data_IF_418971909272
#
_entry.id   IF_418971909272
#
_cell.length_a   1.000
_cell.length_b   1.000
_cell.length_c   1.000
_cell.angle_alpha   90.00
_cell.angle_beta   90.00
_cell.angle_gamma   90.00
#
_symmetry.space_group_name_H-M   'P 1'
#
loop_
_entity.id
_entity.type
_entity.pdbx_description
1 polymer ?
#
# COMPACT_ATOMS: atom_id res chain seq x y z
N UNK A 1 16.15 13.28 1.78
CA UNK A 1 16.68 12.08 2.96
C UNK A 1 17.31 10.72 1.68
N UNK A 2 18.35 10.64 2.04
CA UNK A 2 18.41 9.15 1.23
C UNK A 2 18.74 7.94 2.30
N UNK A 3 17.42 7.23 2.25
CA UNK A 3 17.27 6.18 2.61
C UNK A 3 18.64 5.05 2.84
N UNK A 4 18.75 4.44 3.80
CA UNK A 4 20.22 3.25 3.62
C UNK A 4 19.65 1.92 3.10
N UNK A 5 20.62 1.46 2.63
CA UNK A 5 20.26 0.05 1.83
C UNK A 5 19.63 -0.59 2.84
N UNK A 6 19.95 -0.39 4.17
CA UNK A 6 18.94 -1.44 5.10
C UNK A 6 17.55 -1.05 4.93
N UNK A 7 17.29 0.21 5.03
CA UNK A 7 15.93 0.89 5.13
C UNK A 7 15.01 -0.12 3.94
N UNK A 8 15.92 0.53 2.95
CA UNK A 8 15.28 0.15 1.63
C UNK A 8 14.71 -1.49 0.99
N UNK A 9 15.73 -2.17 1.73
CA UNK A 9 15.72 -3.58 1.84
C UNK A 9 14.35 -3.60 2.40
N UNK A 10 14.11 -3.27 3.63
CA UNK A 10 12.84 -3.34 4.76
C UNK A 10 11.64 -3.14 4.29
N UNK A 11 11.70 -1.94 3.51
CA UNK A 11 10.42 -1.59 2.84
C UNK A 11 9.97 -2.83 1.70
N UNK A 12 10.93 -3.01 1.16
CA UNK A 12 11.16 -4.16 -0.08
C UNK A 12 10.76 -5.63 0.12
N UNK A 13 11.40 -5.40 1.19
CA UNK A 13 11.36 -7.36 1.84
C UNK A 13 10.63 -7.71 3.16
N UNK A 14 9.60 -6.61 3.55
CA UNK A 14 8.39 -6.97 4.73
C UNK A 14 6.79 -7.45 3.56
N UNK A 15 7.10 -7.22 2.59
CA UNK A 15 5.77 -7.76 1.85
C UNK A 15 5.97 -9.02 1.04
N UNK A 16 4.65 -9.45 1.06
CA UNK A 16 4.40 -10.75 0.86
C UNK A 16 4.05 -12.25 1.86
N UNK A 17 3.25 -12.47 1.62
CA UNK A 17 2.84 -14.07 2.51
C UNK A 17 3.29 -15.15 2.54
N UNK A 18 4.24 -15.42 3.60
CA UNK A 18 4.84 -16.61 3.33
C UNK A 18 4.75 -17.39 4.70
N UNK A 19 4.39 -18.60 4.66
CA UNK A 19 3.45 -19.35 5.94
C UNK A 19 5.33 -19.73 6.56
N UNK A 20 6.18 -19.00 6.55
CA UNK A 20 7.50 -19.47 6.78
C UNK A 20 7.75 -18.82 8.43
N UNK A 21 7.93 -20.17 9.39
CA UNK A 21 8.49 -19.79 10.91
C UNK A 21 9.87 -19.38 10.97
N UNK A 22 10.65 -19.13 11.86
CA UNK A 22 12.13 -19.50 12.27
C UNK A 22 12.52 -18.20 11.10
N UNK A 23 12.15 -16.75 10.97
CA UNK A 23 12.29 -15.70 9.98
C UNK A 23 13.47 -15.31 10.65
N UNK A 24 14.67 -15.20 9.88
CA UNK A 24 16.12 -15.07 10.36
C UNK A 24 16.32 -13.71 8.92
N UNK A 25 17.27 -13.06 9.20
CA UNK A 25 18.02 -11.97 8.03
C UNK A 25 18.80 -13.16 7.18
N UNK A 26 18.73 -13.02 6.38
CA UNK A 26 19.60 -13.16 5.21
C UNK A 26 21.15 -12.71 5.22
N UNK A 27 22.11 -13.71 4.71
CA UNK A 27 23.37 -13.15 4.84
C UNK A 27 23.86 -11.92 3.71
N UNK A 28 23.63 -12.46 2.76
CA UNK A 28 23.91 -12.04 1.36
C UNK A 28 23.10 -11.06 0.95
N UNK A 29 23.98 -9.57 0.47
CA UNK A 29 23.67 -8.81 -0.03
C UNK A 29 22.86 -8.97 -1.48
N UNK A 30 22.02 -8.01 -1.95
CA UNK A 30 21.14 -7.81 -3.10
C UNK A 30 20.78 -6.94 -3.62
N UNK A 31 21.04 -6.51 -5.17
CA UNK A 31 20.79 -5.69 -5.95
C UNK A 31 19.15 -5.38 -5.94
N UNK A 32 18.13 -4.42 -4.91
CA UNK A 32 17.15 -4.24 -4.68
C UNK A 32 15.98 -4.36 -5.75
N UNK A 33 16.71 -4.08 -6.89
CA UNK A 33 16.50 -3.23 -8.60
C UNK A 33 15.84 -4.50 -8.84
N UNK A 34 16.96 -5.90 -8.36
CA UNK A 34 16.55 -7.14 -9.48
C UNK A 34 15.51 -7.61 -8.77
N UNK A 35 15.15 -7.29 -7.30
CA UNK A 35 13.53 -7.77 -7.12
C UNK A 35 12.47 -7.76 -7.74
N UNK A 36 12.04 -8.86 -8.22
CA UNK A 36 10.58 -8.67 -9.06
C UNK A 36 9.01 -9.02 -8.29
N UNK A 37 9.32 -10.03 -7.30
CA UNK A 37 8.28 -10.28 -6.65
C UNK A 37 8.24 -9.96 -4.89
N UNK A 38 7.12 -10.19 -4.72
CA UNK A 38 7.03 -10.26 -3.13
C UNK A 38 7.45 -11.53 -2.44
N UNK A 39 8.71 -11.69 -1.29
CA UNK A 39 8.95 -12.42 -0.76
C UNK A 39 9.65 -13.77 -1.54
N UNK A 40 10.66 -12.68 -2.55
CA UNK A 40 11.31 -13.19 -3.43
C UNK A 40 12.65 -13.41 -2.76
N UNK A 41 13.25 -12.99 -1.49
CA UNK A 41 14.34 -12.55 -0.72
C UNK A 41 13.92 -12.37 1.10
N UNK A 42 14.32 -13.14 1.82
CA UNK A 42 14.17 -13.10 3.12
C UNK A 42 15.00 -11.28 3.05
N UNK A 43 14.58 -10.51 4.46
CA UNK A 43 14.49 -9.22 5.01
C UNK A 43 16.30 -9.58 5.35
N UNK A 44 17.12 -8.49 4.88
CA UNK A 44 18.70 -8.49 5.82
C UNK A 44 19.13 -8.00 6.47
N UNK A 45 18.10 -7.31 7.69
CA UNK A 45 18.36 -7.55 9.21
C UNK A 45 16.91 -7.32 9.84
N UNK A 46 17.61 -7.92 11.11
CA UNK A 46 16.61 -8.31 12.17
C UNK A 46 15.00 -7.43 12.13
N UNK A 47 15.47 -5.89 12.10
CA UNK A 47 14.48 -5.01 12.02
C UNK A 47 13.85 -5.00 11.07
N UNK A 48 13.95 -5.47 9.90
CA UNK A 48 12.90 -5.78 8.89
C UNK A 48 12.72 -6.95 8.94
N UNK A 49 13.14 -8.12 9.70
CA UNK A 49 12.65 -9.34 9.99
C UNK A 49 11.30 -9.49 10.73
N UNK A 50 11.61 -8.31 12.03
CA UNK A 50 10.51 -8.39 12.56
C UNK A 50 9.60 -6.95 12.29
N UNK A 51 9.67 -6.06 11.36
CA UNK A 51 8.38 -5.72 10.74
C UNK A 51 7.46 -6.49 9.64
N UNK A 52 8.40 -7.51 9.50
CA UNK A 52 7.61 -8.43 8.17
C UNK A 52 6.86 -9.06 9.53
N UNK A 53 7.05 -10.00 10.05
CA UNK A 53 6.15 -10.79 11.50
C UNK A 53 5.08 -9.79 12.14
N UNK A 54 5.58 -8.36 12.13
CA UNK A 54 4.41 -7.86 13.48
C UNK A 54 3.48 -6.78 11.87
N UNK A 55 3.46 -6.91 11.02
CA UNK A 55 2.72 -6.26 9.94
C UNK A 55 1.65 -7.60 9.92
N UNK A 56 2.33 -8.99 9.79
CA UNK A 56 1.10 -10.10 9.71
C UNK A 56 0.63 -9.75 10.79
N UNK A 57 1.12 -10.30 12.25
CA UNK A 57 0.16 -10.08 13.23
C UNK A 57 -0.90 -8.70 13.67
N UNK A 58 -0.52 -7.89 12.63
CA UNK A 58 -1.25 -6.73 12.98
C UNK A 58 -2.76 -6.41 12.39
N UNK A 59 -2.88 -7.28 11.40
CA UNK A 59 -4.03 -7.44 10.09
C UNK A 59 -4.36 -8.71 10.65
N UNK A 60 -4.34 -9.63 10.91
CA UNK A 60 -5.26 -10.48 11.75
C UNK A 60 -6.49 -10.72 12.35
N UNK A 61 -6.49 -9.97 13.64
CA UNK A 61 -7.64 -9.31 13.82
C UNK A 61 -8.35 -8.48 13.49
N UNK A 62 -7.81 -7.50 13.20
CA UNK A 62 -8.16 -6.13 12.94
C UNK A 62 -9.28 -6.52 11.58
N UNK A 63 -8.40 -7.46 10.56
CA UNK A 63 -9.78 -7.50 9.63
C UNK A 63 -10.87 -8.28 9.88
N UNK A 64 -10.74 -8.96 11.16
CA UNK A 64 -12.14 -9.51 11.70
C UNK A 64 -13.35 -8.84 11.98
N UNK A 65 -12.25 -7.21 13.14
CA UNK A 65 -13.10 -6.70 13.75
C UNK A 65 -13.76 -5.50 12.78
N UNK A 66 -12.93 -5.63 11.74
CA UNK A 66 -13.37 -4.13 10.40
C UNK A 66 -14.77 -5.14 9.62
N UNK A 67 -14.77 -6.32 9.43
CA UNK A 67 -15.50 -6.91 8.61
C UNK A 67 -16.94 -7.12 9.73
N UNK A 68 -16.60 -7.40 10.69
CA UNK A 68 -17.72 -7.17 11.61
C UNK A 68 -18.23 -6.02 12.05
N UNK A 69 -17.37 -5.00 11.74
CA UNK A 69 -18.17 -3.35 12.17
C UNK A 69 -19.07 -2.94 10.42
N UNK A 70 -17.98 -3.47 9.51
CA UNK A 70 -19.10 -3.85 8.38
C UNK A 70 -19.92 -4.87 7.75
N UNK A 71 -20.29 -5.27 8.84
CA UNK A 71 -21.41 -6.30 8.71
C UNK A 71 -21.02 -7.22 7.83
N UNK A 72 -19.97 -7.14 7.91
CA UNK A 72 -19.48 -8.02 6.31
C UNK A 72 -19.54 -9.52 6.58
N UNK A 73 -19.16 -9.93 8.14
CA UNK A 73 -19.36 -11.30 9.04
C UNK A 73 -20.13 -10.76 9.86
N UNK A 74 -20.99 -11.90 10.41
CA UNK A 74 -21.83 -11.95 11.68
C UNK A 74 -21.46 -13.06 12.79
N UNK A 75 -21.86 -13.15 14.10
CA UNK A 75 -20.87 -13.68 15.27
C UNK A 75 -21.12 -15.13 14.83
N UNK A 76 -22.34 -15.61 14.56
CA UNK A 76 -22.31 -16.98 13.73
C UNK A 76 -21.15 -17.63 12.75
N UNK A 77 -20.08 -16.50 12.44
CA UNK A 77 -19.58 -17.10 11.27
C UNK A 77 -18.03 -17.17 12.05
N UNK A 78 -17.88 -16.36 13.41
CA UNK A 78 -16.45 -16.03 14.35
C UNK A 78 -16.24 -17.60 15.15
N UNK A 79 -17.69 -18.34 15.43
CA UNK A 79 -17.89 -19.11 16.28
C UNK A 79 -16.67 -20.16 16.30
N UNK A 80 -16.35 -20.89 15.02
CA UNK A 80 -15.45 -21.69 14.76
C UNK A 80 -13.77 -21.20 15.65
N UNK A 81 -13.20 -19.88 14.81
CA UNK A 81 -12.61 -19.02 15.27
C UNK A 81 -12.23 -18.87 17.06
N UNK A 82 -13.33 -18.33 17.34
CA UNK A 82 -13.69 -18.29 18.59
C UNK A 82 -13.45 -19.57 19.84
N UNK A 83 -14.10 -20.56 18.85
CA UNK A 83 -13.31 -21.71 19.51
C UNK A 83 -12.30 -22.51 19.70
N UNK A 84 -11.62 -22.63 18.24
CA UNK A 84 -9.84 -22.46 18.36
C UNK A 84 -9.13 -21.33 19.44
N UNK A 85 -9.72 -19.97 19.16
CA UNK A 85 -8.83 -19.33 20.27
C UNK A 85 -8.61 -20.13 21.57
N UNK A 86 -9.59 -20.30 22.07
CA UNK A 86 -9.89 -20.98 23.32
C UNK A 86 -9.35 -22.27 23.79
N UNK A 87 -8.81 -23.17 22.50
CA UNK A 87 -8.36 -24.23 22.81
C UNK A 87 -6.97 -24.12 22.41
N UNK A 88 -6.31 -23.03 21.75
CA UNK A 88 -4.86 -22.71 21.35
C UNK A 88 -4.77 -21.98 22.62
N UNK A 89 -5.42 -21.03 22.91
CA UNK A 89 -4.99 -20.10 23.76
C UNK A 89 -5.19 -19.89 25.12
N UNK A 90 -6.40 -20.73 25.16
CA UNK A 90 -7.36 -20.94 26.80
C UNK A 90 -8.08 -19.96 27.26
N UNK A 91 -8.39 -18.82 26.48
CA UNK A 91 -8.76 -17.91 26.51
C UNK A 91 -10.29 -18.26 26.14
N UNK A 92 -11.24 -17.47 27.17
CA UNK A 92 -12.50 -17.52 26.01
C UNK A 92 -13.00 -15.74 26.26
N UNK A 93 -13.26 -15.59 24.64
CA UNK A 93 -13.66 -14.29 24.08
C UNK A 93 -15.13 -14.68 23.68
N UNK A 94 -16.15 -13.52 23.90
CA UNK A 94 -17.13 -13.71 23.22
C UNK A 94 -17.33 -12.68 21.97
N UNK A 95 -16.28 -12.06 21.40
CA UNK A 95 -15.75 -11.67 20.46
C UNK A 95 -14.21 -11.76 19.82
N UNK A 96 -13.99 -11.55 19.09
CA UNK A 96 -12.43 -11.51 18.25
C UNK A 96 -12.69 -9.91 18.75
N UNK A 97 -11.00 -9.41 19.84
CA UNK A 97 -10.52 -8.47 20.06
C UNK A 97 -8.96 -8.46 19.38
N UNK A 98 -8.49 -7.34 18.57
CA UNK A 98 -7.43 -7.41 18.35
C UNK A 98 -6.38 -7.11 18.85
N UNK A 99 -6.76 -6.35 20.07
CA UNK A 99 -5.94 -6.26 20.86
C UNK A 99 -5.01 -7.29 21.84
N UNK A 100 -6.28 -7.87 22.62
CA UNK A 100 -5.83 -9.41 22.73
C UNK A 100 -5.17 -10.27 21.88
N UNK A 101 -5.58 -10.66 20.66
CA UNK A 101 -4.60 -11.35 19.50
C UNK A 101 -3.53 -11.03 19.36
N UNK A 102 -2.93 -10.03 19.23
CA UNK A 102 -1.71 -9.33 18.67
C UNK A 102 -1.02 -9.24 20.50
N UNK A 103 -1.31 -9.13 21.22
CA UNK A 103 -0.88 -9.19 22.74
C UNK A 103 -0.04 -10.61 22.99
N UNK A 104 -0.80 -11.67 22.83
CA UNK A 104 -0.70 -12.89 22.69
C UNK A 104 0.07 -13.72 21.70
N UNK A 105 0.40 -13.06 20.19
CA UNK A 105 1.18 -13.21 19.34
C UNK A 105 2.19 -12.91 19.52
N UNK A 106 2.19 -11.37 20.38
CA UNK A 106 3.71 -10.91 20.37
C UNK A 106 4.05 -11.95 21.61
N UNK A 107 3.88 -11.93 22.61
CA UNK A 107 3.98 -12.76 23.91
C UNK A 107 4.91 -14.12 23.39
N UNK A 108 4.03 -14.63 22.73
CA UNK A 108 4.91 -16.14 22.25
C UNK A 108 5.98 -15.50 21.58
N UNK A 109 5.82 -14.85 20.68
CA UNK A 109 7.12 -14.99 19.67
C UNK A 109 8.21 -14.42 20.16
N UNK A 110 7.91 -13.74 21.47
CA UNK A 110 8.93 -12.70 22.34
C UNK A 110 9.73 -14.13 23.32
N UNK A 111 8.55 -15.48 23.66
CA UNK A 111 9.35 -16.26 24.43
C UNK A 111 9.74 -17.65 23.55
N UNK A 112 9.29 -17.24 22.22
CA UNK A 112 9.89 -18.64 21.39
C UNK A 112 11.38 -17.85 20.96
N UNK A 113 11.69 -16.79 20.71
CA UNK A 113 12.41 -16.61 19.43
C UNK A 113 13.79 -16.35 20.10
N UNK A 114 14.56 -16.94 19.23
CA UNK A 114 16.19 -16.50 19.76
C UNK A 114 17.05 -15.64 18.49
N UNK A 115 18.59 -15.40 19.14
CA UNK A 115 19.48 -15.68 17.19
C UNK A 115 19.66 -16.51 16.88
N UNK A 116 19.37 -18.04 17.84
CA UNK A 116 19.87 -18.98 16.47
C UNK A 116 18.60 -19.39 15.53
N UNK A 117 17.57 -19.58 16.51
CA UNK A 117 16.39 -20.07 15.89
C UNK A 117 15.19 -19.14 14.89
N UNK A 118 15.60 -18.17 15.57
CA UNK A 118 15.21 -16.83 14.49
C UNK A 118 13.97 -16.27 15.29
N UNK A 119 12.97 -15.61 14.82
CA UNK A 119 11.50 -15.05 14.85
C UNK A 119 10.66 -16.52 14.97
N UNK A 120 10.49 -17.25 15.86
CA UNK A 120 9.36 -18.54 15.97
C UNK A 120 8.27 -18.19 16.53
N UNK A 121 7.08 -18.82 16.15
CA UNK A 121 5.90 -18.64 16.78
C UNK A 121 6.24 -20.53 17.26
N UNK A 122 5.39 -20.61 18.33
CA UNK A 122 5.12 -22.04 18.57
C UNK A 122 4.24 -22.71 17.92
N UNK A 123 4.04 -24.21 17.78
CA UNK A 123 3.36 -24.84 16.83
C UNK A 123 1.89 -24.49 17.09
N UNK A 124 1.59 -24.14 18.14
CA UNK A 124 0.06 -23.94 18.55
C UNK A 124 -0.45 -22.23 17.57
N UNK A 125 0.55 -21.47 18.25
CA UNK A 125 0.05 -19.98 17.08
C UNK A 125 0.47 -19.86 16.33
N UNK A 126 1.44 -20.91 15.19
CA UNK A 126 1.40 -20.87 14.31
C UNK A 126 0.30 -21.29 13.54
N UNK A 127 -0.32 -22.45 13.62
CA UNK A 127 -1.63 -23.05 13.65
C UNK A 127 -2.92 -21.74 13.58
N UNK A 128 -2.96 -21.51 14.70
CA UNK A 128 -3.96 -20.61 14.96
C UNK A 128 -3.72 -19.48 13.82
N UNK A 129 -2.22 -18.69 13.64
CA UNK A 129 -2.63 -17.48 12.85
C UNK A 129 -2.60 -18.06 11.21
N UNK A 130 -2.47 -19.35 10.98
CA UNK A 130 -2.83 -19.98 9.73
C UNK A 130 -4.19 -20.20 9.18
N UNK A 131 -4.93 -20.47 10.43
CA UNK A 131 -6.71 -20.34 10.59
C UNK A 131 -7.40 -19.34 10.47
N UNK A 132 -6.62 -18.44 11.23
CA UNK A 132 -7.48 -17.02 11.19
C UNK A 132 -7.11 -16.70 9.65
N UNK A 133 -5.86 -16.30 9.21
CA UNK A 133 -5.75 -16.11 7.66
C UNK A 133 -6.62 -16.87 6.58
N UNK A 134 -6.85 -18.18 6.32
CA UNK A 134 -7.98 -18.87 6.22
C UNK A 134 -8.73 -18.21 6.18
N UNK A 135 -9.67 -17.78 7.57
CA UNK A 135 -11.04 -17.36 7.71
C UNK A 135 -10.84 -16.27 7.01
N UNK A 136 -10.48 -15.35 7.16
CA UNK A 136 -10.11 -13.55 6.58
C UNK A 136 -10.12 -14.23 5.46
N UNK A 137 -9.65 -14.96 4.38
CA UNK A 137 -9.87 -15.41 3.03
C UNK A 137 -10.90 -15.35 2.54
N UNK A 138 -11.33 -16.84 3.27
CA UNK A 138 -13.09 -17.35 2.73
C UNK A 138 -13.78 -16.43 3.26
N UNK A 139 -14.18 -15.75 4.17
CA UNK A 139 -15.13 -15.27 4.56
C UNK A 139 -15.11 -13.53 4.60
N UNK A 140 -13.88 -12.95 4.35
CA UNK A 140 -13.48 -11.60 4.03
C UNK A 140 -13.44 -11.38 3.05
N UNK A 141 -12.35 -12.02 2.34
CA UNK A 141 -11.43 -11.06 1.14
C UNK A 141 -12.57 -11.71 -0.66
N UNK A 142 -13.03 -12.84 -0.15
CA UNK A 142 -14.31 -12.93 -1.59
C UNK A 142 -15.11 -13.39 -0.95
N UNK A 143 -15.39 -12.32 0.09
CA UNK A 143 -17.46 -11.84 0.29
C UNK A 143 -17.77 -10.98 -1.06
N UNK A 144 -18.46 -11.12 -1.32
CA UNK A 144 -19.25 -10.69 -2.56
C UNK A 144 -19.38 -9.22 -2.61
N UNK A 145 -20.11 -8.34 -1.63
CA UNK A 145 -20.13 -7.11 -1.24
C UNK A 145 -18.12 -6.58 -1.44
N UNK A 146 -17.42 -7.01 -1.45
CA UNK A 146 -16.13 -6.79 -1.25
C UNK A 146 -15.93 -6.41 -2.96
N UNK A 147 -16.62 -7.71 -4.11
CA UNK A 147 -16.35 -7.68 -4.67
C UNK A 147 -17.10 -6.48 -6.20
N UNK A 148 -17.87 -5.89 -5.37
CA UNK A 148 -18.64 -4.77 -5.83
C UNK A 148 -18.10 -3.26 -5.46
N UNK A 149 -17.67 -3.35 -4.13
CA UNK A 149 -16.37 -2.48 -3.33
C UNK A 149 -15.65 -2.37 -4.85
N UNK A 150 -14.84 -3.70 -5.31
CA UNK A 150 -13.20 -3.64 -6.09
C UNK A 150 -13.52 -3.16 -7.72
N UNK A 151 -14.57 -3.38 -7.61
CA UNK A 151 -15.39 -2.89 -9.29
C UNK A 151 -15.91 -1.24 -9.61
N UNK A 152 -16.43 -0.98 -8.28
CA UNK A 152 -16.57 0.72 -8.18
C UNK A 152 -14.73 1.64 -7.75
N UNK A 153 -13.90 0.64 -6.70
CA UNK A 153 -12.51 1.27 -7.26
C UNK A 153 -12.15 0.87 -8.55
N UNK A 154 -12.28 -0.28 -8.88
CA UNK A 154 -11.53 -0.27 -10.57
C UNK A 154 -11.55 1.07 -11.08
N UNK A 155 -13.71 1.19 -11.81
CA UNK A 155 -13.73 2.55 -12.49
C UNK A 155 -13.30 3.83 -11.98
N UNK A 156 -13.34 3.95 -10.68
CA UNK A 156 -12.91 5.48 -10.32
C UNK A 156 -11.06 5.50 -11.34
N UNK A 157 -10.25 4.07 -10.37
CA UNK A 157 -9.31 4.49 -11.41
C UNK A 157 -8.95 4.56 -12.43
N UNK A 158 -9.32 3.76 -13.63
CA UNK A 158 -9.74 3.70 -15.05
C UNK A 158 -10.25 4.97 -15.59
N UNK A 159 -11.31 5.50 -15.07
CA UNK A 159 -12.08 6.44 -15.57
C UNK A 159 -10.50 8.23 -15.23
N UNK A 160 -10.06 7.86 -13.99
CA UNK A 160 -8.56 8.81 -13.71
C UNK A 160 -7.77 8.62 -14.77
N UNK A 161 -7.32 7.83 -14.74
CA UNK A 161 -5.85 7.34 -15.95
C UNK A 161 -6.38 7.34 -17.37
N UNK A 162 -7.90 7.10 -17.58
CA UNK A 162 -7.71 7.53 -19.29
C UNK A 162 -8.16 9.09 -19.36
N UNK A 163 -8.77 9.37 -18.69
CA UNK A 163 -8.75 10.90 -18.93
C UNK A 163 -7.06 11.54 -19.07
N UNK A 164 -6.55 11.23 -18.02
CA UNK A 164 -5.20 11.74 -18.22
C UNK A 164 -4.45 11.33 -19.12
N UNK A 165 -4.90 10.37 -19.69
CA UNK A 165 -3.67 9.55 -20.72
C UNK A 165 -4.18 10.58 -22.18
N UNK A 166 -5.45 11.66 -22.34
CA UNK A 166 -6.18 12.20 -23.30
C UNK A 166 -5.02 13.52 -23.40
N UNK A 167 -4.55 13.50 -22.02
CA UNK A 167 -3.53 14.77 -22.09
C UNK A 167 -2.31 14.63 -22.40
N UNK A 168 -1.71 13.67 -23.01
CA UNK A 168 -0.71 13.20 -23.70
C UNK A 168 -0.93 14.03 -25.00
N UNK A 169 0.16 15.00 -25.15
CA UNK A 169 0.34 15.34 -26.55
C UNK A 169 1.90 15.79 -27.17
N UNK A 170 2.32 14.86 -26.45
CA UNK A 170 4.26 14.37 -26.99
C UNK A 170 4.37 15.92 -26.15
N UNK A 171 5.52 16.79 -26.60
CA UNK A 171 6.09 18.11 -26.20
C UNK A 171 4.97 19.02 -25.76
N UNK A 172 3.92 18.94 -26.50
CA UNK A 172 2.46 19.83 -25.73
C UNK A 172 1.83 19.24 -24.33
N UNK A 173 2.34 18.19 -24.02
CA UNK A 173 1.92 17.66 -23.03
C UNK A 173 1.65 18.55 -21.73
N UNK A 174 2.27 19.41 -21.35
CA UNK A 174 2.44 20.13 -20.34
C UNK A 174 1.53 21.58 -20.22
N UNK A 175 1.60 22.03 -21.52
CA UNK A 175 0.42 22.78 -21.81
C UNK A 175 -1.02 22.19 -22.09
N UNK A 176 -0.98 21.32 -22.32
CA UNK A 176 -2.57 20.57 -22.52
C UNK A 176 -2.96 20.42 -21.13
N UNK A 177 -1.79 20.23 -19.85
CA UNK A 177 -2.12 19.37 -18.71
C UNK A 177 -2.72 21.04 -17.64
N UNK A 178 -2.10 22.55 -18.32
CA UNK A 178 -2.19 23.40 -17.87
C UNK A 178 -3.52 23.90 -18.62
N UNK A 179 -3.92 23.65 -19.60
CA UNK A 179 -5.37 23.81 -20.23
C UNK A 179 -6.56 23.57 -19.04
N UNK A 180 -6.02 21.74 -18.98
CA UNK A 180 -7.07 20.91 -18.38
C UNK A 180 -7.44 21.30 -16.68
N UNK A 181 -6.76 22.47 -16.49
CA UNK A 181 -6.34 22.93 -14.81
C UNK A 181 -7.78 23.82 -14.67
N UNK A 182 -8.57 24.43 -16.19
CA UNK A 182 -9.48 25.28 -16.27
C UNK A 182 -11.26 24.76 -16.39
N UNK A 183 -10.66 22.88 -16.62
CA UNK A 183 -11.42 22.20 -16.64
C UNK A 183 -11.75 21.54 -15.48
N UNK A 184 -10.95 20.84 -15.19
CA UNK A 184 -10.64 20.22 -14.09
C UNK A 184 -9.33 20.88 -13.02
N UNK A 185 -10.25 21.41 -12.26
CA UNK A 185 -9.60 22.52 -11.35
C UNK A 185 -8.51 22.10 -10.03
N UNK A 186 -9.10 20.56 -9.64
CA UNK A 186 -8.05 19.73 -8.88
C UNK A 186 -7.42 18.59 -9.58
N UNK A 187 -7.71 17.88 -10.15
CA UNK A 187 -7.28 16.57 -11.38
C UNK A 187 -5.96 17.69 -11.64
N UNK A 188 -6.48 18.64 -12.54
CA UNK A 188 -5.17 19.52 -13.55
C UNK A 188 -4.37 19.78 -12.65
N UNK A 189 -4.62 20.55 -11.22
CA UNK A 189 -3.68 21.36 -10.46
C UNK A 189 -2.72 20.19 -10.08
N UNK A 190 -3.42 19.46 -9.26
CA UNK A 190 -2.47 18.30 -8.37
C UNK A 190 -1.29 17.59 -9.65
N UNK A 191 -2.08 17.21 -10.57
CA UNK A 191 -0.86 16.31 -11.64
C UNK A 191 -0.22 17.28 -11.93
N UNK A 192 -0.66 18.54 -12.11
CA UNK A 192 0.39 19.69 -12.84
C UNK A 192 1.68 19.76 -11.50
N UNK A 193 1.01 19.92 -10.11
CA UNK A 193 2.37 19.75 -9.37
C UNK A 193 3.10 18.40 -9.19
N UNK A 194 2.13 17.58 -9.59
CA UNK A 194 2.95 16.58 -9.13
C UNK A 194 3.96 16.11 -10.73
N UNK A 195 3.95 16.97 -11.95
CA UNK A 195 4.51 16.57 -13.25
C UNK A 195 5.88 18.01 -12.83
N UNK A 196 5.72 19.18 -12.03
CA UNK A 196 6.41 19.52 -12.10
C UNK A 196 7.69 19.11 -10.32
N UNK A 197 7.26 18.38 -9.77
CA UNK A 197 8.04 18.04 -8.81
C UNK A 197 9.05 16.84 -9.15
N UNK A 198 8.33 15.73 -10.17
CA UNK A 198 9.24 14.71 -10.25
C UNK A 198 9.77 14.57 -11.93
N UNK A 199 9.52 15.86 -12.97
CA UNK A 199 9.72 15.52 -14.11
C UNK A 199 10.66 16.64 -14.23
N UNK A 200 11.40 16.54 -15.37
CA UNK A 200 12.23 17.97 -15.80
C UNK A 200 11.52 18.55 -16.83
N UNK A 201 11.00 19.43 -16.29
CA UNK A 201 9.80 20.74 -17.49
C UNK A 201 11.33 21.82 -17.42
N UNK A 202 11.35 21.80 -18.62
CA UNK A 202 12.56 22.94 -19.28
C UNK A 202 12.03 24.26 -18.66
N UNK A 203 12.96 25.00 -18.55
CA UNK A 203 13.33 26.59 -17.60
C UNK A 203 11.89 27.14 -18.10
N UNK A 204 11.63 27.89 -19.82
CA UNK A 204 10.39 28.17 -20.26
C UNK A 204 8.98 27.98 -19.84
N UNK A 205 8.64 26.13 -19.71
CA UNK A 205 7.79 25.91 -18.93
C UNK A 205 7.50 25.94 -17.25
N UNK A 206 8.42 26.54 -16.66
CA UNK A 206 8.67 26.26 -15.22
C UNK A 206 8.13 28.19 -14.80
N UNK A 207 8.55 28.79 -15.95
CA UNK A 207 8.33 30.47 -15.88
C UNK A 207 7.05 31.05 -16.09
N UNK A 208 6.64 30.08 -16.98
CA UNK A 208 4.88 30.39 -17.18
C UNK A 208 4.40 29.82 -16.63
N UNK A 209 4.34 28.56 -16.04
CA UNK A 209 3.28 27.95 -14.47
C UNK A 209 3.93 28.86 -13.40
N UNK A 210 4.77 29.28 -13.10
CA UNK A 210 4.85 30.25 -11.69
C UNK A 210 4.28 31.70 -11.98
N UNK A 211 4.32 32.04 -13.71
CA UNK A 211 3.95 33.55 -13.84
C UNK A 211 1.91 33.21 -13.71
N UNK A 212 2.12 32.39 -13.64
CA UNK A 212 0.02 32.05 -13.75
C UNK A 212 -0.52 32.08 -11.85
N UNK A 213 0.89 32.31 -11.21
CA UNK A 213 0.14 32.13 -9.77
C UNK A 213 0.90 31.20 -8.91
N UNK A 214 1.25 32.52 -7.77
CA UNK A 214 0.74 31.38 -6.25
C UNK A 214 0.81 30.14 -5.71
N UNK A 215 0.95 29.01 -6.86
CA UNK A 215 1.44 27.56 -6.67
C UNK A 215 2.54 27.82 -5.85
N UNK A 216 2.14 27.21 -4.35
CA UNK A 216 3.28 27.17 -3.41
C UNK A 216 4.55 27.14 -3.48
N UNK A 217 5.43 28.06 -3.12
CA UNK A 217 6.88 28.04 -2.99
C UNK A 217 7.30 26.78 -1.90
N UNK A 218 7.74 25.52 -2.68
CA UNK A 218 7.83 24.84 -2.04
C UNK A 218 8.91 24.09 -2.88
N UNK A 219 10.11 25.40 -3.04
CA UNK A 219 11.08 25.16 -3.95
C UNK A 219 12.41 24.26 -2.93
N UNK A 220 12.18 24.08 -2.03
CA UNK A 220 12.80 23.53 -0.87
C UNK A 220 13.40 21.81 -1.31
N UNK A 221 12.72 21.11 -2.29
CA UNK A 221 12.82 19.76 -2.63
C UNK A 221 13.65 19.90 -3.95
N UNK A 222 14.68 19.46 -3.98
CA UNK A 222 15.50 19.07 -5.17
C UNK A 222 15.51 17.85 -5.17
N UNK A 223 14.50 17.45 -5.86
CA UNK A 223 13.94 15.64 -6.24
C UNK A 223 14.80 15.56 -7.20
N UNK A 224 14.48 14.29 -7.33
CA UNK A 224 15.61 13.56 -8.59
C UNK A 224 14.22 13.64 -9.25
N UNK A 225 14.87 13.71 -10.81
CA UNK A 225 14.10 13.40 -12.04
C UNK A 225 13.63 12.30 -12.12
N UNK A 226 12.67 11.90 -12.20
CA UNK A 226 12.09 10.65 -12.21
C UNK A 226 11.35 10.21 -13.49
N UNK A 227 10.73 11.36 -14.39
CA UNK A 227 10.24 11.61 -15.53
C UNK A 227 11.44 11.96 -16.20
N UNK A 228 11.75 11.62 -17.39
CA UNK A 228 12.85 12.30 -17.72
C UNK A 228 12.37 13.09 -18.68
N UNK A 229 11.53 12.75 -19.61
CA UNK A 229 11.22 12.95 -20.95
C UNK A 229 9.49 12.81 -20.70
N UNK A 230 8.36 13.93 -20.64
CA UNK A 230 6.79 14.02 -20.77
C UNK A 230 6.69 13.41 -22.42
N UNK A 231 7.24 13.90 -23.37
CA UNK A 231 6.65 13.71 -24.69
C UNK A 231 7.40 12.52 -25.31
N UNK A 232 7.92 11.44 -23.97
CA UNK A 232 7.78 10.06 -24.43
C UNK A 232 7.15 9.66 -23.53
N UNK A 233 5.78 8.36 -24.10
CA UNK A 233 4.80 8.22 -23.90
C UNK A 233 4.92 7.24 -22.83
N UNK A 234 5.76 6.49 -22.27
CA UNK A 234 6.46 5.48 -20.93
C UNK A 234 6.11 6.21 -19.90
N UNK A 235 7.36 7.38 -20.21
CA UNK A 235 7.21 8.61 -18.80
C UNK A 235 5.81 8.82 -18.77
N UNK A 236 5.24 9.10 -19.06
CA UNK A 236 4.11 10.18 -19.26
C UNK A 236 3.31 8.80 -18.59
N UNK A 237 3.06 7.67 -19.22
CA UNK A 237 2.30 6.88 -18.77
C UNK A 237 2.53 6.34 -17.06
N UNK A 238 3.96 6.20 -16.76
CA UNK A 238 4.36 5.77 -15.34
C UNK A 238 3.84 7.17 -14.89
N UNK A 239 3.77 8.18 -14.96
CA UNK A 239 4.05 9.41 -14.18
C UNK A 239 2.44 9.35 -13.63
N UNK A 240 1.91 8.79 -14.54
CA UNK A 240 0.17 8.91 -14.39
C UNK A 240 -0.06 7.63 -13.20
N UNK A 241 0.60 6.57 -13.51
CA UNK A 241 0.24 5.47 -12.62
C UNK A 241 0.50 6.11 -11.43
N UNK A 242 2.21 6.15 -10.85
CA UNK A 242 2.78 6.72 -9.55
C UNK A 242 1.72 8.01 -9.02
N UNK A 243 1.44 8.66 -10.05
CA UNK A 243 0.20 9.62 -9.86
C UNK A 243 -0.81 9.23 -8.53
N UNK A 244 -1.48 8.24 -9.62
CA UNK A 244 -2.89 7.73 -8.94
C UNK A 244 -2.66 6.63 -8.17
N UNK A 245 -1.81 5.90 -7.61
CA UNK A 245 -0.91 5.61 -6.85
C UNK A 245 -0.74 5.97 -5.37
N UNK A 246 0.06 7.20 -5.88
CA UNK A 246 -0.39 8.47 -4.21
C UNK A 246 -1.04 8.68 -3.87
N UNK A 247 -2.75 8.68 -4.26
CA UNK A 247 -3.86 9.49 -3.77
C UNK A 247 -4.71 8.21 -2.77
N UNK A 248 -5.32 9.16 -1.72
CA UNK A 248 -6.06 8.34 -1.09
C UNK A 248 -7.29 8.43 -1.44
N UNK A 249 -7.94 6.99 -0.60
CA UNK A 249 -10.22 6.62 -1.54
C UNK A 249 -10.28 7.98 -1.81
N UNK A 250 -10.51 9.31 -0.44
CA UNK A 250 -11.33 10.21 -0.56
C UNK A 250 -11.04 11.19 -1.65
N UNK A 251 -9.64 11.33 -2.02
CA UNK A 251 -9.18 11.80 -3.35
C UNK A 251 -9.65 11.70 -4.58
N UNK A 252 -9.28 10.21 -4.44
CA UNK A 252 -9.49 9.36 -5.96
C UNK A 252 -11.28 9.73 -6.02
N UNK A 253 -12.01 9.90 -5.29
CA UNK A 253 -13.63 9.79 -5.28
C UNK A 253 -14.04 11.51 -5.52
N UNK A 254 -12.95 12.28 -4.58
CA UNK A 254 -13.54 13.36 -5.34
C UNK A 254 -12.93 13.68 -6.99
N UNK A 255 -11.85 13.63 -7.39
CA UNK A 255 -11.39 13.76 -8.81
C UNK A 255 -12.34 12.54 -9.79
N UNK A 256 -12.80 11.74 -9.06
CA UNK A 256 -14.07 11.23 -10.03
C UNK A 256 -15.45 11.52 -10.02
N UNK A 257 -15.59 12.37 -9.38
CA UNK A 257 -16.56 13.57 -8.96
C UNK A 257 -16.61 14.24 -9.98
N UNK A 258 -15.33 15.30 -9.74
CA UNK A 258 -15.34 15.94 -10.71
C UNK A 258 -15.08 15.80 -12.05
N UNK A 259 -14.77 14.12 -13.04
CA UNK A 259 -15.13 14.17 -13.93
C UNK A 259 -16.06 13.69 -14.54
N UNK A 260 -17.12 13.90 -13.59
CA UNK A 260 -18.83 13.19 -13.88
C UNK A 260 -20.06 13.43 -13.50
N UNK A 261 -19.06 14.90 -12.73
CA UNK A 261 -20.77 15.64 -12.35
C UNK A 261 -20.37 16.86 -13.12
N UNK A 262 -21.66 17.26 -13.44
CA UNK A 262 -21.51 18.94 -14.12
C UNK A 262 -22.04 19.73 -12.95
#
# INVERSE_FOLDING_TARGET
>A
MLLTYAVRDGIISHCGEVDENALRPREEYFELEKIRKANQYQPFTWEACVVKISDKIAYLGRDIEDAFRLKIIQPVNMRDILRLVKEQMGMELDCINNTVLMHQFIVNLCEQSDPVDGLVLSHKYLELMNEIKKFNYENIYKHPRLLYYKRYAELIIQSIYQELQTWNKGEATTNKVLEMTNFYPTLGRYFLEWLQKYSDLGRIQRQQVENRKKVARNSNYNNKVIYNVLSNNKDYQRACVDFIAGMTDSFAEKIFKELTCF
#
